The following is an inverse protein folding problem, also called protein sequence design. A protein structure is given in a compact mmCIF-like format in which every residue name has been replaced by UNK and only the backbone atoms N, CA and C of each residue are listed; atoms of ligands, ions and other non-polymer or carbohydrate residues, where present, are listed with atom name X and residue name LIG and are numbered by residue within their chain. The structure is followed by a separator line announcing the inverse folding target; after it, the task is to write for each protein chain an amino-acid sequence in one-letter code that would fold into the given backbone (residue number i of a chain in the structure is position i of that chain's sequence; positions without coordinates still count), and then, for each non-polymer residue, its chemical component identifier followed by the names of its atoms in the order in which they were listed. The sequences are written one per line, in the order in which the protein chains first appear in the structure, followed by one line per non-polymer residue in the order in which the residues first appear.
data_IF_703041522335
#
_entry.id   IF_703041522335
#
_cell.length_a   1.000
_cell.length_b   1.000
_cell.length_c   1.000
_cell.angle_alpha   90.00
_cell.angle_beta   90.00
_cell.angle_gamma   90.00
#
_symmetry.space_group_name_H-M   'P 1'
#
loop_
_entity.id
_entity.type
_entity.pdbx_description
1 polymer ?
#
# COMPACT_ATOMS: atom_id res chain seq x y z
N UNK A 1 -15.37 -0.82 10.42
CA UNK A 1 -17.03 -0.36 10.53
C UNK A 1 -16.91 -0.69 8.72
N UNK A 2 -17.77 -0.63 8.01
CA UNK A 2 -18.57 -0.19 6.42
C UNK A 2 -19.70 -0.28 6.18
N UNK A 3 -19.99 0.69 5.61
CA UNK A 3 -21.64 1.23 4.96
C UNK A 3 -21.74 0.88 3.48
N UNK A 4 -21.80 0.43 2.50
CA UNK A 4 -21.86 0.39 1.40
C UNK A 4 -22.73 1.25 0.67
N UNK A 5 -22.51 2.18 0.13
CA UNK A 5 -23.17 2.57 -1.16
C UNK A 5 -24.63 1.79 -1.57
N UNK A 6 -25.85 2.60 -1.44
CA UNK A 6 -27.23 2.23 -1.81
C UNK A 6 -28.09 2.53 -1.76
N UNK A 7 -28.87 2.72 -2.94
CA UNK A 7 -30.54 3.30 -3.03
C UNK A 7 -31.18 2.32 -3.15
N UNK A 8 -32.86 2.93 -2.15
CA UNK A 8 -33.86 2.40 -1.93
C UNK A 8 -34.88 3.27 -2.27
N UNK A 9 -35.40 2.33 -3.45
CA UNK A 9 -36.43 2.92 -4.38
C UNK A 9 -37.44 2.86 -3.38
N UNK A 10 -37.85 2.03 -2.92
CA UNK A 10 -39.14 2.28 -1.57
C UNK A 10 -39.45 3.33 -0.65
N UNK A 11 -38.32 4.04 -0.58
CA UNK A 11 -38.40 4.94 0.62
C UNK A 11 -37.74 6.29 -0.34
N UNK A 12 -37.66 6.19 -1.80
CA UNK A 12 -36.37 7.14 -2.95
C UNK A 12 -35.15 7.86 -1.77
N UNK A 13 -34.58 6.33 -1.02
CA UNK A 13 -33.42 7.25 -0.13
C UNK A 13 -32.29 6.49 -0.51
N UNK A 14 -31.30 7.34 -0.98
CA UNK A 14 -30.11 7.55 -0.91
C UNK A 14 -29.20 6.99 0.50
N UNK A 15 -28.45 6.04 0.31
CA UNK A 15 -27.84 6.02 1.35
C UNK A 15 -26.18 5.87 0.95
N UNK A 16 -25.51 7.27 1.66
CA UNK A 16 -23.66 7.49 1.13
C UNK A 16 -23.31 6.37 2.06
N UNK A 17 -21.97 6.12 0.46
CA UNK A 17 -20.73 5.23 1.80
C UNK A 17 -20.19 5.33 2.76
N UNK A 18 -20.43 4.87 3.81
CA UNK A 18 -19.13 5.26 5.07
C UNK A 18 -18.31 4.28 5.44
N UNK A 19 -17.40 4.65 5.73
CA UNK A 19 -16.00 3.26 5.83
C UNK A 19 -15.19 3.97 7.13
N UNK A 20 -14.85 3.02 8.32
CA UNK A 20 -13.70 2.98 9.11
C UNK A 20 -12.72 2.16 8.73
N UNK A 21 -11.34 2.33 8.80
CA UNK A 21 -9.88 1.48 8.02
C UNK A 21 -9.35 1.10 9.43
N UNK A 22 -9.14 -0.03 9.56
CA UNK A 22 -8.33 -0.36 10.86
C UNK A 22 -6.51 -0.36 10.30
N UNK A 23 -6.38 0.03 10.39
CA UNK A 23 -4.20 0.15 9.70
C UNK A 23 -3.95 -1.10 10.61
N UNK A 24 -3.48 -1.80 11.24
CA UNK A 24 -3.75 -3.06 11.44
C UNK A 24 -3.80 -4.32 10.88
N UNK A 25 -5.15 -4.36 10.03
CA UNK A 25 -5.46 -4.94 9.21
C UNK A 25 -5.10 -4.99 8.19
N UNK A 26 -4.46 -3.80 7.61
CA UNK A 26 -4.53 -3.07 6.38
C UNK A 26 -2.83 -3.27 6.17
N UNK A 27 -2.00 -3.40 7.10
CA UNK A 27 -0.51 -3.61 7.40
C UNK A 27 -0.52 -5.57 7.62
N UNK A 28 -1.51 -5.97 7.95
CA UNK A 28 -1.49 -7.37 7.63
C UNK A 28 -1.58 -8.05 6.54
N UNK A 29 -2.96 -7.12 5.77
CA UNK A 29 -2.60 -7.16 3.96
C UNK A 29 -1.80 -7.18 3.10
N UNK A 30 -0.83 -6.13 3.45
CA UNK A 30 0.39 -5.83 2.70
C UNK A 30 1.40 -6.92 3.36
N UNK A 31 1.41 -7.17 4.47
CA UNK A 31 2.49 -8.55 4.42
C UNK A 31 1.82 -9.90 3.96
N UNK A 32 0.51 -10.11 3.44
CA UNK A 32 0.56 -11.85 3.33
C UNK A 32 0.77 -11.49 1.90
N UNK A 33 0.38 -9.90 1.19
CA UNK A 33 0.82 -9.83 -0.16
C UNK A 33 2.14 -10.00 -0.28
N UNK A 34 3.12 -9.10 0.40
CA UNK A 34 4.45 -9.47 -0.05
C UNK A 34 4.75 -11.01 -0.10
N UNK A 35 4.48 -11.65 1.45
CA UNK A 35 4.76 -12.98 1.24
C UNK A 35 4.45 -13.74 0.66
N UNK A 36 3.43 -14.15 -0.19
CA UNK A 36 3.02 -14.83 -1.49
C UNK A 36 4.22 -14.23 -2.57
N UNK A 37 4.52 -12.94 -2.86
CA UNK A 37 5.85 -12.71 -4.21
C UNK A 37 7.07 -12.89 -3.90
N UNK A 38 7.38 -13.50 -2.55
CA UNK A 38 8.92 -13.38 -1.76
C UNK A 38 9.33 -14.69 -1.92
N UNK A 39 8.30 -15.50 -1.22
CA UNK A 39 8.22 -16.39 -0.46
C UNK A 39 7.57 -17.95 -1.14
N UNK A 40 7.98 -19.26 -1.38
CA UNK A 40 6.67 -20.31 -1.86
C UNK A 40 6.15 -21.25 -0.42
N UNK A 41 6.81 -20.66 1.14
CA UNK A 41 6.62 -21.44 2.16
C UNK A 41 5.76 -20.50 2.88
N UNK A 42 4.39 -20.07 2.48
CA UNK A 42 3.68 -19.31 3.17
C UNK A 42 2.22 -20.19 3.05
N UNK A 43 1.63 -19.81 4.06
CA UNK A 43 -0.18 -20.34 4.72
C UNK A 43 -0.56 -18.94 5.03
N UNK A 44 -1.80 -18.96 4.69
CA UNK A 44 -2.76 -17.86 4.86
C UNK A 44 -3.90 -17.60 5.39
N UNK A 45 -4.43 -17.57 6.36
CA UNK A 45 -6.07 -17.42 6.75
C UNK A 45 -6.56 -16.05 6.40
N UNK A 46 -7.35 -16.64 5.38
CA UNK A 46 -8.19 -15.96 5.17
C UNK A 46 -9.88 -15.49 5.14
N UNK A 47 -10.70 -14.48 5.14
CA UNK A 47 -11.93 -14.33 4.62
C UNK A 47 -11.99 -14.56 3.25
N UNK A 48 -13.75 -14.61 3.35
CA UNK A 48 -14.39 -14.28 2.02
C UNK A 48 -13.45 -13.22 1.37
N UNK A 49 -12.72 -11.84 1.83
CA UNK A 49 -12.19 -10.60 1.21
C UNK A 49 -11.16 -11.11 0.18
N UNK A 50 -10.37 -12.81 0.10
CA UNK A 50 -9.62 -13.48 -1.00
C UNK A 50 -10.29 -13.51 -1.81
N UNK A 51 -11.72 -13.02 -2.54
CA UNK A 51 -12.39 -13.58 -3.75
C UNK A 51 -12.74 -12.26 -3.79
N UNK A 52 -12.39 -11.02 -3.41
CA UNK A 52 -12.25 -9.51 -3.64
C UNK A 52 -11.55 -9.33 -4.37
N UNK A 53 -12.34 -8.01 -5.74
CA UNK A 53 -10.83 -7.52 -6.74
C UNK A 53 -9.94 -7.27 -5.43
N UNK A 54 -8.64 -7.72 -5.53
CA UNK A 54 -7.03 -6.71 -5.70
C UNK A 54 -6.28 -6.46 -6.82
N UNK A 55 -5.90 -5.03 -6.86
CA UNK A 55 -5.17 -4.79 -7.83
C UNK A 55 -4.60 -6.00 -8.80
N UNK A 56 -3.80 -5.97 -9.95
CA UNK A 56 -3.32 -6.88 -10.73
C UNK A 56 -1.87 -7.20 -10.37
N UNK A 57 -1.59 -8.10 -10.23
CA UNK A 57 -0.18 -8.91 -9.59
C UNK A 57 0.98 -7.95 -10.28
N UNK A 58 0.43 -7.73 -11.88
CA UNK A 58 1.75 -7.01 -12.35
C UNK A 58 1.90 -5.62 -11.89
N UNK A 59 0.71 -5.03 -11.38
CA UNK A 59 0.54 -3.58 -11.18
C UNK A 59 1.64 -3.68 -9.47
N UNK A 60 1.54 -4.70 -8.86
CA UNK A 60 2.28 -4.84 -7.07
C UNK A 60 3.53 -5.05 -7.64
N UNK A 61 4.15 -5.59 -8.84
CA UNK A 61 5.37 -5.71 -9.54
C UNK A 61 5.84 -4.38 -9.55
N UNK A 62 5.07 -3.34 -10.35
CA UNK A 62 5.59 -2.05 -10.43
C UNK A 62 5.71 -0.86 -8.91
N UNK A 63 5.55 -1.49 -7.73
CA UNK A 63 4.97 -1.09 -6.46
C UNK A 63 6.15 -1.94 -5.59
N UNK A 64 7.39 -2.39 -6.15
CA UNK A 64 7.97 -3.34 -5.55
C UNK A 64 9.69 -2.25 -5.75
N UNK A 65 10.54 -1.72 -5.19
CA UNK A 65 11.75 -0.80 -5.05
C UNK A 65 12.62 -2.11 -4.24
N UNK A 66 13.46 -2.63 -5.13
CA UNK A 66 14.36 -3.61 -4.48
C UNK A 66 15.97 -2.71 -4.67
N UNK A 67 16.42 -2.68 -3.41
CA UNK A 67 17.69 -1.81 -3.59
C UNK A 67 18.61 -2.72 -2.72
N UNK A 68 20.05 -2.45 -3.27
CA UNK A 68 21.40 -3.62 -2.66
C UNK A 68 22.26 -2.49 -2.11
N UNK A 69 23.21 -3.00 -2.00
CA UNK A 69 24.84 -1.91 -1.68
C UNK A 69 25.40 -1.89 -2.79
N UNK A 70 25.62 -1.49 -3.50
CA UNK A 70 26.62 -1.25 -4.85
C UNK A 70 25.70 -0.91 -5.53
N UNK A 71 24.00 -0.85 -6.48
CA UNK A 71 23.68 -0.52 -7.08
C UNK A 71 23.93 1.14 -7.65
N UNK A 72 23.67 1.23 -9.14
CA UNK A 72 24.25 2.41 -10.00
C UNK A 72 22.33 3.43 -10.06
N UNK A 73 21.79 3.11 -8.94
CA UNK A 73 20.59 3.96 -8.94
C UNK A 73 20.84 5.27 -8.71
N UNK A 74 20.37 6.36 -9.80
CA UNK A 74 19.97 7.50 -9.62
C UNK A 74 19.21 8.13 -7.80
N UNK A 75 19.41 8.83 -7.23
CA UNK A 75 18.78 9.53 -6.13
C UNK A 75 17.27 9.97 -6.99
N UNK A 76 17.34 10.54 -8.26
CA UNK A 76 15.87 11.26 -8.72
C UNK A 76 15.31 9.58 -9.03
N UNK A 77 16.07 8.92 -9.25
CA UNK A 77 15.04 7.59 -9.74
C UNK A 77 14.38 6.55 -8.50
N UNK A 78 15.55 6.60 -7.97
CA UNK A 78 14.21 6.01 -6.10
C UNK A 78 13.08 6.91 -5.66
N UNK A 79 13.66 8.35 -5.51
CA UNK A 79 12.42 9.26 -5.63
C UNK A 79 11.63 9.16 -6.08
N UNK A 80 11.89 8.99 -7.63
CA UNK A 80 10.25 9.13 -8.72
C UNK A 80 9.89 7.58 -8.33
N UNK A 81 10.37 6.16 -7.87
CA UNK A 81 9.72 5.12 -7.24
C UNK A 81 8.97 5.21 -6.38
N UNK A 82 9.65 5.51 -5.14
CA UNK A 82 9.35 5.94 -4.15
C UNK A 82 7.40 6.75 -4.38
N UNK A 83 7.66 7.45 -5.35
CA UNK A 83 6.21 8.33 -5.59
C UNK A 83 5.92 7.63 -6.50
N UNK A 84 5.85 6.85 -7.47
CA UNK A 84 5.06 5.72 -7.57
C UNK A 84 4.51 4.52 -6.98
N UNK A 85 4.99 4.71 -5.78
CA UNK A 85 4.91 3.16 -5.05
C UNK A 85 4.34 4.26 -3.68
N UNK A 86 3.35 5.39 -4.00
CA UNK A 86 2.27 6.18 -2.82
C UNK A 86 3.25 6.48 -1.92
N UNK A 87 4.33 6.73 -1.50
CA UNK A 87 4.83 7.35 -0.94
C UNK A 87 4.59 8.81 -0.68
N UNK A 88 4.78 9.31 0.33
CA UNK A 88 4.77 10.95 0.49
C UNK A 88 6.17 11.69 1.07
N UNK A 89 6.13 12.50 0.14
CA UNK A 89 7.51 13.17 1.02
C UNK A 89 7.12 13.63 1.68
N UNK A 90 8.05 13.66 3.03
CA UNK A 90 7.72 14.40 4.13
C UNK A 90 8.92 15.22 4.81
N UNK A 91 9.36 16.21 4.86
CA UNK A 91 10.74 16.73 5.20
C UNK A 91 10.64 16.83 7.06
N UNK A 92 9.45 17.43 7.29
CA UNK A 92 8.70 17.84 8.68
C UNK A 92 8.11 16.79 9.56
N UNK A 93 7.60 15.68 9.28
CA UNK A 93 7.14 14.84 10.05
C UNK A 93 7.56 13.49 9.30
N UNK A 94 7.85 12.73 10.20
CA UNK A 94 8.59 11.21 9.67
C UNK A 94 7.75 10.15 10.64
N UNK A 95 7.29 9.97 9.12
CA UNK A 95 5.67 8.95 9.76
C UNK A 95 5.31 7.59 8.36
N UNK A 96 5.25 6.64 8.85
CA UNK A 96 4.89 5.43 7.76
C UNK A 96 4.50 6.26 6.27
N UNK A 97 5.12 5.42 5.63
CA UNK A 97 4.88 5.69 4.09
C UNK A 97 5.42 7.28 3.27
N UNK A 98 5.86 7.88 4.94
CA UNK A 98 6.68 8.88 4.14
C UNK A 98 8.46 8.50 3.91
N UNK A 99 8.65 9.20 3.01
CA UNK A 99 10.12 9.06 2.79
C UNK A 99 10.76 11.17 2.71
N UNK A 100 12.05 10.96 3.27
CA UNK A 100 12.71 12.54 3.62
C UNK A 100 13.97 12.34 2.54
N UNK A 101 14.48 13.48 2.34
CA UNK A 101 16.04 13.61 1.25
C UNK A 101 17.28 14.54 2.09
N UNK A 102 17.87 14.07 2.36
CA UNK A 102 18.62 15.04 2.88
C UNK A 102 20.36 15.01 2.48
N UNK A 103 20.40 15.86 1.73
CA UNK A 103 21.93 15.67 0.37
C UNK A 103 21.82 14.68 -0.08
N UNK A 104 22.93 13.79 -0.18
CA UNK A 104 22.99 12.46 -0.66
C UNK A 104 21.76 11.11 0.07
N UNK A 105 21.76 11.36 0.82
CA UNK A 105 20.79 10.52 2.32
C UNK A 105 18.99 10.19 1.82
N UNK A 106 18.48 9.09 1.53
CA UNK A 106 17.42 9.10 1.33
C UNK A 106 16.55 8.50 2.60
N UNK A 107 15.75 8.96 3.26
CA UNK A 107 15.72 7.82 5.02
C UNK A 107 14.21 7.58 4.32
N UNK A 108 13.64 6.31 4.54
CA UNK A 108 12.34 5.94 4.29
C UNK A 108 12.19 5.32 5.11
N UNK A 109 10.51 5.67 5.65
CA UNK A 109 9.79 5.06 6.70
C UNK A 109 8.59 3.90 5.98
N UNK A 110 9.10 2.64 5.78
CA UNK A 110 8.15 1.70 5.53
C UNK A 110 6.64 1.93 5.76
N UNK A 111 5.43 1.27 4.78
CA UNK A 111 4.17 1.19 5.31
C UNK A 111 3.99 -0.14 5.97
#
# INVERSE_FOLDING_TARGET
YYQPEAYVPQRDLFIEKDSAINEHIEQMRLSCTKSLLERRDVVIVATVSAIYGIGKPEDYHQMILTLRAGDKLGQRDVIAQLVRMQYQRNDMEFSRGTFRVRGDTIDVFPA
#
